data_IF_436650570334
#
_entry.id   IF_436650570334
#
_cell.length_a   1.000
_cell.length_b   1.000
_cell.length_c   1.000
_cell.angle_alpha   90.00
_cell.angle_beta   90.00
_cell.angle_gamma   90.00
#
_symmetry.space_group_name_H-M   'P 1'
#
loop_
_entity.id
_entity.type
_entity.pdbx_description
1 polymer ?
#
# COMPACT_ATOMS: atom_id res chain seq x y z
N UNK A 1 19.96 -8.77 9.85
CA UNK A 1 19.28 -7.27 9.80
C UNK A 1 18.68 -7.15 8.97
N UNK A 2 17.42 -7.75 9.08
CA UNK A 2 16.50 -7.44 7.64
C UNK A 2 15.78 -5.72 8.15
N UNK A 3 15.01 -5.49 6.82
CA UNK A 3 14.75 -4.20 6.22
C UNK A 3 13.76 -4.71 5.19
N UNK A 4 12.57 -4.74 5.15
CA UNK A 4 11.41 -4.47 4.82
C UNK A 4 10.95 -2.62 4.55
N UNK A 5 11.15 -2.57 3.10
CA UNK A 5 10.40 -1.18 2.78
C UNK A 5 8.91 -1.28 1.96
N UNK A 6 8.19 -0.79 2.33
CA UNK A 6 7.02 -1.22 1.93
C UNK A 6 6.27 0.13 0.89
N UNK A 7 5.98 0.74 0.14
CA UNK A 7 5.57 1.96 -0.40
C UNK A 7 4.24 1.42 -1.33
N UNK A 8 3.09 2.23 -0.32
CA UNK A 8 1.67 1.89 -0.84
C UNK A 8 1.11 3.58 -1.46
N UNK A 9 0.06 3.56 -2.02
CA UNK A 9 -0.64 4.80 -1.92
C UNK A 9 -1.42 5.13 -0.35
N UNK A 10 -1.48 6.38 -0.68
CA UNK A 10 -2.33 6.98 0.86
C UNK A 10 -3.72 6.58 0.65
N UNK A 11 -4.51 6.60 1.62
CA UNK A 11 -6.08 6.58 2.28
C UNK A 11 -6.27 5.48 3.03
N UNK A 12 -4.72 4.48 3.62
CA UNK A 12 -5.39 3.86 5.11
C UNK A 12 -5.15 4.55 6.02
N UNK A 13 -5.57 3.51 7.07
CA UNK A 13 -6.25 3.91 8.22
C UNK A 13 -4.73 4.08 8.85
N UNK A 14 -5.00 4.56 10.33
CA UNK A 14 -3.68 4.60 11.12
C UNK A 14 -3.62 2.88 11.61
N UNK A 15 -4.69 2.29 11.95
CA UNK A 15 -5.39 1.17 12.00
C UNK A 15 -4.50 -0.48 11.22
N UNK A 16 -4.76 0.34 9.97
CA UNK A 16 -4.12 -0.66 8.83
C UNK A 16 -2.86 -0.43 8.61
N UNK A 17 -2.03 0.79 8.81
CA UNK A 17 -0.43 0.81 8.86
C UNK A 17 0.15 0.27 9.70
N UNK A 18 -0.70 0.25 10.99
CA UNK A 18 0.11 -0.72 11.93
C UNK A 18 0.04 -2.01 12.25
N UNK A 19 -1.17 -2.54 11.71
CA UNK A 19 -1.37 -4.07 11.07
C UNK A 19 -0.62 -4.56 10.18
N UNK A 20 -0.46 -3.77 8.94
CA UNK A 20 0.92 -4.52 8.27
C UNK A 20 2.01 -3.90 8.70
N UNK A 21 2.56 -3.48 9.57
CA UNK A 21 3.68 -3.25 10.09
C UNK A 21 4.01 -4.86 11.06
N UNK A 22 3.07 -4.69 11.73
CA UNK A 22 3.38 -5.59 12.81
C UNK A 22 3.14 -7.35 11.86
N UNK A 23 2.07 -7.34 10.95
CA UNK A 23 1.96 -8.81 10.25
C UNK A 23 3.88 -8.62 9.29
N UNK A 24 4.12 -7.96 8.64
CA UNK A 24 5.31 -7.85 7.92
C UNK A 24 6.59 -8.02 9.13
N UNK A 25 6.26 -7.44 10.47
CA UNK A 25 7.54 -7.77 11.20
C UNK A 25 7.80 -9.36 11.53
N UNK A 26 6.37 -10.10 11.72
CA UNK A 26 6.42 -10.99 12.10
C UNK A 26 6.63 -11.92 11.22
N UNK A 27 6.12 -12.34 10.00
CA UNK A 27 6.41 -12.86 8.86
C UNK A 27 8.14 -13.04 8.81
N UNK A 28 9.20 -11.83 9.17
CA UNK A 28 10.21 -11.79 9.13
C UNK A 28 11.03 -12.85 10.24
N UNK A 29 10.51 -13.03 11.62
CA UNK A 29 10.95 -13.43 12.24
C UNK A 29 10.88 -14.73 11.90
N UNK A 30 9.74 -14.72 11.70
CA UNK A 30 8.88 -16.80 11.86
C UNK A 30 9.68 -17.13 10.41
N UNK A 31 9.82 -16.51 9.19
CA UNK A 31 10.43 -17.63 8.16
C UNK A 31 12.07 -17.34 8.17
N UNK A 32 12.74 -16.45 8.61
CA UNK A 32 14.24 -16.59 8.70
C UNK A 32 15.19 -16.40 10.28
N UNK A 33 14.28 -16.56 10.81
CA UNK A 33 14.66 -16.74 12.67
C UNK A 33 15.53 -15.74 12.83
N UNK A 34 14.41 -14.51 12.38
CA UNK A 34 15.77 -13.19 12.59
C UNK A 34 15.29 -12.72 14.17
N UNK A 35 16.35 -12.39 14.74
CA UNK A 35 15.98 -11.76 16.47
C UNK A 35 15.02 -10.57 16.01
N UNK A 36 14.09 -10.05 17.01
CA UNK A 36 13.20 -9.03 16.58
C UNK A 36 13.65 -7.83 16.53
N UNK A 37 14.45 -7.59 17.60
CA UNK A 37 15.38 -6.26 17.52
C UNK A 37 15.84 -5.49 16.43
N UNK A 38 16.40 -6.70 15.42
CA UNK A 38 16.89 -6.23 14.36
C UNK A 38 16.24 -5.76 13.02
N UNK A 39 14.78 -6.46 13.01
CA UNK A 39 13.83 -6.37 12.30
C UNK A 39 13.31 -4.84 12.04
N UNK A 40 13.61 -4.38 10.60
CA UNK A 40 12.65 -3.01 10.77
C UNK A 40 12.18 -2.95 9.16
N UNK A 41 10.71 -2.09 9.83
CA UNK A 41 9.90 -2.19 8.67
C UNK A 41 9.71 -0.81 8.23
N UNK A 42 9.54 -0.37 7.54
CA UNK A 42 9.48 1.06 6.72
C UNK A 42 8.08 0.83 5.89
N UNK A 43 7.20 2.55 6.14
CA UNK A 43 6.08 2.37 5.28
C UNK A 43 5.99 3.78 4.42
N UNK A 44 6.21 4.12 3.37
CA UNK A 44 5.86 5.01 2.86
C UNK A 44 4.70 5.37 2.07
N UNK A 45 4.11 6.35 2.70
CA UNK A 45 2.71 6.46 1.67
C UNK A 45 3.20 7.81 0.18
N UNK A 46 2.45 7.16 -0.66
CA UNK A 46 1.90 8.13 -1.97
C UNK A 46 1.18 8.23 -2.39
N UNK A 47 0.99 9.72 -2.42
CA UNK A 47 -0.43 10.30 -3.36
C UNK A 47 -0.66 10.04 -4.15
N UNK A 48 -2.01 9.25 -4.76
CA UNK A 48 -2.31 8.56 -5.53
C UNK A 48 -2.17 9.39 -6.89
N UNK A 49 -1.96 10.65 -6.82
CA UNK A 49 -1.59 11.12 -8.04
C UNK A 49 -0.25 10.95 -8.85
N UNK A 50 0.83 10.68 -7.76
CA UNK A 50 2.26 10.33 -8.06
C UNK A 50 2.25 8.51 -8.10
N UNK A 51 1.58 7.84 -7.93
CA UNK A 51 1.57 6.73 -8.02
C UNK A 51 1.06 6.33 -9.74
N UNK A 52 2.01 6.03 -10.19
CA UNK A 52 1.41 5.76 -12.17
C UNK A 52 1.88 3.97 -12.18
N UNK A 53 0.86 3.48 -13.23
CA UNK A 53 0.92 2.49 -14.06
C UNK A 53 0.65 2.43 -15.45
N UNK A 54 1.48 2.52 -16.08
CA UNK A 54 1.09 2.35 -17.61
C UNK A 54 0.74 4.05 -18.33
N UNK A 55 1.40 5.10 -17.84
CA UNK A 55 1.16 6.23 -18.06
C UNK A 55 -0.04 6.91 -17.46
N UNK A 56 -0.82 6.23 -16.37
CA UNK A 56 -2.37 6.85 -15.78
C UNK A 56 -1.61 6.24 -14.26
N UNK A 57 -2.17 7.40 -13.69
CA UNK A 57 -2.09 7.85 -12.15
C UNK A 57 -3.56 6.90 -11.43
N UNK A 58 -2.99 6.42 -10.02
CA UNK A 58 -4.24 5.78 -9.38
C UNK A 58 -5.19 6.72 -9.10
N UNK A 59 -5.35 7.75 -8.98
CA UNK A 59 -6.17 8.70 -9.02
C UNK A 59 -7.00 8.63 -10.41
N UNK A 60 -6.25 8.70 -11.42
CA UNK A 60 -7.23 8.71 -12.93
C UNK A 60 -7.65 7.98 -13.49
N UNK A 61 -7.12 6.25 -12.72
CA UNK A 61 -7.67 5.20 -12.68
C UNK A 61 -8.91 5.17 -11.87
N UNK A 62 -9.15 5.91 -10.84
CA UNK A 62 -10.15 6.00 -9.94
C UNK A 62 -11.36 6.73 -10.76
N UNK A 63 -10.89 8.22 -11.43
CA UNK A 63 -12.04 8.77 -11.97
C UNK A 63 -12.35 8.29 -13.20
N UNK A 64 -11.22 7.33 -13.98
CA UNK A 64 -12.08 6.90 -15.38
C UNK A 64 -13.16 5.77 -14.51
N UNK A 65 -12.87 4.99 -13.46
CA UNK A 65 -13.61 4.24 -13.22
C UNK A 65 -15.19 4.55 -12.64
N UNK A 66 -15.28 5.55 -12.24
CA UNK A 66 -16.47 6.35 -11.94
C UNK A 66 -17.11 6.82 -12.41
N UNK A 67 -16.70 7.36 -14.09
CA UNK A 67 -17.39 8.09 -15.05
C UNK A 67 -18.07 6.89 -15.94
N UNK A 68 -17.19 5.44 -16.23
CA UNK A 68 -17.65 4.26 -16.76
C UNK A 68 -18.63 3.80 -15.79
N UNK A 69 -18.99 3.93 -14.53
CA UNK A 69 -20.30 3.07 -13.68
C UNK A 69 -21.28 4.46 -14.23
N UNK A 70 -21.11 5.73 -13.84
CA UNK A 70 -22.68 6.26 -14.62
C UNK A 70 -23.03 6.95 -15.58
N UNK A 71 -22.38 6.46 -17.02
CA UNK A 71 -22.36 5.84 -18.03
C UNK A 71 -22.81 4.83 -18.32
N UNK A 72 -23.22 3.87 -17.22
CA UNK A 72 -23.41 2.48 -17.60
C UNK A 72 -24.73 2.27 -16.92
N UNK A 73 -25.23 3.28 -15.65
CA UNK A 73 -26.42 3.25 -14.79
C UNK A 73 -27.41 4.64 -15.80
N UNK A 74 -27.07 5.37 -16.92
CA UNK A 74 -27.59 6.05 -17.59
C UNK A 74 -28.21 5.43 -19.01
N UNK A 75 -28.54 4.26 -19.02
CA UNK A 75 -28.40 3.48 -20.58
C UNK A 75 -29.57 2.45 -20.10
#
# INVERSE_FOLDING_TARGET
>A
MPLVDVTITEGRSAEQIRALIGRLHAAVVETIDARPEFVRVIVREVPRAHWATGDVTVEEMGSQARIALEQKESQ
#
